data_IF_498404680182
#
_entry.id   IF_498404680182
#
_cell.length_a   1.000
_cell.length_b   1.000
_cell.length_c   1.000
_cell.angle_alpha   90.00
_cell.angle_beta   90.00
_cell.angle_gamma   90.00
#
_symmetry.space_group_name_H-M   'P 1'
#
loop_
_entity.id
_entity.type
_entity.pdbx_description
1 polymer ?
#
# COMPACT_ATOMS: atom_id res chain seq x y z
N UNK A 1 -24.00 -41.68 -7.89
CA UNK A 1 -24.41 -40.90 -7.25
C UNK A 1 -24.77 -39.66 -7.64
N UNK A 2 -25.83 -39.35 -7.90
CA UNK A 2 -26.63 -37.87 -8.01
C UNK A 2 -25.88 -36.51 -8.10
N UNK A 3 -25.16 -35.81 -8.53
CA UNK A 3 -25.88 -34.67 -9.89
C UNK A 3 -26.70 -33.91 -9.29
N UNK A 4 -26.07 -32.42 -8.76
CA UNK A 4 -27.12 -31.27 -8.29
C UNK A 4 -26.62 -30.18 -8.87
N UNK A 5 -26.91 -29.83 -10.01
CA UNK A 5 -26.77 -28.51 -10.61
C UNK A 5 -27.94 -27.68 -9.31
N UNK A 6 -27.41 -26.51 -8.88
CA UNK A 6 -28.10 -25.30 -8.25
C UNK A 6 -27.41 -23.91 -9.17
N UNK A 7 -27.90 -23.14 -9.86
CA UNK A 7 -28.52 -22.28 -10.89
C UNK A 7 -28.79 -21.33 -9.55
N UNK A 8 -28.14 -19.97 -9.12
CA UNK A 8 -28.49 -18.91 -8.80
C UNK A 8 -29.23 -18.20 -9.47
N UNK A 9 -29.80 -17.66 -10.01
CA UNK A 9 -30.43 -16.53 -10.29
C UNK A 9 -30.02 -14.91 -10.09
N UNK A 10 -29.64 -14.56 -11.50
CA UNK A 10 -29.67 -12.98 -11.48
C UNK A 10 -30.65 -12.38 -11.24
N UNK A 11 -30.55 -11.36 -10.17
CA UNK A 11 -31.62 -10.34 -10.14
C UNK A 11 -31.24 -8.64 -10.28
N UNK A 12 -31.61 -8.57 -11.28
CA UNK A 12 -31.05 -7.43 -12.01
C UNK A 12 -32.15 -5.98 -11.61
N UNK A 13 -31.82 -5.56 -10.59
CA UNK A 13 -32.54 -3.91 -10.19
C UNK A 13 -31.66 -3.07 -11.17
N UNK A 14 -32.67 -2.42 -12.25
CA UNK A 14 -32.12 -0.87 -12.81
C UNK A 14 -33.23 -0.29 -11.79
N UNK A 15 -32.93 0.77 -11.01
CA UNK A 15 -34.05 1.79 -10.68
C UNK A 15 -33.07 2.97 -11.01
N UNK A 16 -33.78 3.42 -12.41
CA UNK A 16 -33.52 4.65 -13.28
C UNK A 16 -34.09 5.99 -12.15
N UNK A 17 -33.17 6.86 -11.35
CA UNK A 17 -33.19 8.11 -10.54
C UNK A 17 -33.28 9.18 -11.77
N UNK A 18 -34.45 10.01 -11.93
CA UNK A 18 -34.96 10.61 -13.24
C UNK A 18 -33.95 11.78 -12.47
N UNK A 19 -33.68 12.66 -13.70
CA UNK A 19 -32.98 13.91 -13.85
C UNK A 19 -33.13 15.05 -12.93
N UNK A 20 -32.87 15.91 -12.20
CA UNK A 20 -33.28 16.91 -11.82
C UNK A 20 -32.46 18.06 -12.40
N UNK A 21 -32.99 18.88 -12.62
CA UNK A 21 -32.35 20.26 -13.56
C UNK A 21 -32.29 21.20 -12.20
N UNK A 22 -31.17 21.37 -11.14
CA UNK A 22 -31.04 22.25 -10.41
C UNK A 22 -29.58 23.11 -10.95
N UNK A 23 -29.49 24.05 -11.95
CA UNK A 23 -28.85 24.55 -12.54
C UNK A 23 -29.81 25.74 -12.54
N UNK A 24 -29.43 27.20 -11.90
CA UNK A 24 -30.68 28.89 -12.03
C UNK A 24 -31.22 29.01 -10.81
N UNK A 25 -30.78 29.24 -9.83
CA UNK A 25 -31.28 30.19 -8.66
C UNK A 25 -30.25 30.47 -7.36
N UNK A 26 -28.66 30.11 -7.53
CA UNK A 26 -28.07 30.52 -6.38
C UNK A 26 -27.37 31.69 -7.05
N UNK A 27 -27.90 32.42 -7.43
CA UNK A 27 -27.10 33.92 -7.90
C UNK A 27 -28.13 35.03 -7.75
N UNK A 28 -28.22 35.43 -6.30
CA UNK A 28 -29.44 36.41 -6.05
C UNK A 28 -28.90 36.31 -4.28
N UNK A 29 -29.10 37.60 -3.86
CA UNK A 29 -28.64 38.16 -2.33
C UNK A 29 -27.73 37.58 -1.65
N UNK A 30 -26.19 37.97 -1.87
CA UNK A 30 -25.71 38.64 -0.35
C UNK A 30 -25.82 40.21 -0.43
N UNK A 31 -27.12 40.59 0.80
CA UNK A 31 -27.03 41.79 0.85
C UNK A 31 -26.32 42.13 2.24
N UNK A 32 -25.05 42.78 2.51
CA UNK A 32 -24.44 43.10 3.24
C UNK A 32 -25.79 43.82 4.60
N UNK A 33 -24.87 43.87 5.73
CA UNK A 33 -25.28 44.43 7.11
C UNK A 33 -25.23 43.60 8.35
N UNK A 34 -23.98 43.49 8.85
CA UNK A 34 -23.97 44.62 9.88
C UNK A 34 -22.15 44.79 10.53
N UNK A 35 -21.60 45.57 10.48
CA UNK A 35 -20.04 45.54 11.13
C UNK A 35 -20.02 45.69 12.74
N UNK A 36 -18.84 45.01 13.05
CA UNK A 36 -18.71 45.88 14.45
C UNK A 36 -16.88 46.47 13.94
N UNK A 37 -16.62 47.78 15.23
CA UNK A 37 -15.26 47.68 14.69
C UNK A 37 -14.13 47.09 15.06
N UNK A 38 -12.53 47.13 14.45
CA UNK A 38 -12.41 48.60 13.44
C UNK A 38 -11.33 47.45 13.07
N UNK A 39 -10.50 46.91 11.62
CA UNK A 39 -9.48 46.88 11.03
C UNK A 39 -9.96 47.21 9.47
N UNK A 40 -9.72 48.04 8.88
CA UNK A 40 -9.80 47.78 7.17
C UNK A 40 -8.48 47.55 6.87
N UNK A 41 -8.82 45.82 5.77
CA UNK A 41 -8.04 45.67 4.92
C UNK A 41 -9.24 45.59 3.75
N UNK A 42 -9.09 46.10 2.43
CA UNK A 42 -10.30 46.07 1.65
C UNK A 42 -9.47 44.46 0.45
N UNK A 43 -9.67 43.46 0.73
CA UNK A 43 -9.75 41.97 0.79
C UNK A 43 -10.82 41.22 1.12
N UNK A 44 -11.68 40.52 0.68
CA UNK A 44 -12.94 39.99 1.31
C UNK A 44 -11.92 38.84 2.59
N UNK A 45 -11.95 39.37 3.34
CA UNK A 45 -11.05 38.58 4.27
C UNK A 45 -11.69 36.95 4.79
N UNK A 46 -12.82 37.00 4.55
CA UNK A 46 -13.31 35.29 4.38
C UNK A 46 -13.24 34.16 3.51
N UNK A 47 -12.91 34.85 2.19
CA UNK A 47 -12.56 34.09 1.08
C UNK A 47 -11.44 33.56 0.33
N UNK A 48 -9.91 34.00 0.93
CA UNK A 48 -9.15 33.76 0.83
C UNK A 48 -8.79 32.67 1.56
N UNK A 49 -9.23 32.92 3.18
CA UNK A 49 -8.84 32.08 4.04
C UNK A 49 -9.59 30.46 3.95
N UNK A 50 -10.74 30.56 3.43
CA UNK A 50 -11.79 29.57 3.20
C UNK A 50 -11.28 28.41 2.15
N UNK A 51 -9.99 29.54 1.05
CA UNK A 51 -9.28 28.85 -0.13
C UNK A 51 -8.02 28.22 0.77
N UNK A 52 -7.48 28.60 1.30
CA UNK A 52 -6.38 28.31 1.94
C UNK A 52 -6.43 27.22 2.64
N UNK A 53 -7.55 27.01 3.38
CA UNK A 53 -8.06 26.15 4.71
C UNK A 53 -8.33 24.47 3.93
N UNK A 54 -9.26 24.51 2.65
CA UNK A 54 -9.27 23.63 1.95
C UNK A 54 -8.58 23.36 1.23
N UNK A 55 -7.05 24.10 0.60
CA UNK A 55 -5.81 23.88 0.17
C UNK A 55 -5.25 23.14 0.88
N UNK A 56 -4.84 23.13 2.06
CA UNK A 56 -4.18 22.38 3.41
C UNK A 56 -5.28 21.42 3.66
N UNK A 57 -6.27 20.74 3.45
CA UNK A 57 -7.30 20.01 4.03
C UNK A 57 -6.88 18.94 2.89
N UNK A 58 -7.02 19.05 1.52
CA UNK A 58 -6.35 18.49 0.51
C UNK A 58 -5.14 17.70 0.63
N UNK A 59 -4.09 18.85 0.96
CA UNK A 59 -2.53 18.40 0.90
C UNK A 59 -2.68 17.43 2.38
N UNK A 60 -3.16 18.13 3.29
CA UNK A 60 -3.58 16.58 4.45
C UNK A 60 -3.75 15.60 3.95
N UNK A 61 -4.91 15.38 3.54
CA UNK A 61 -5.55 14.12 2.87
C UNK A 61 -4.60 13.51 2.17
N UNK A 62 -3.86 13.65 0.93
CA UNK A 62 -3.03 13.08 -0.37
C UNK A 62 -1.99 12.68 0.55
N UNK A 63 -1.05 13.97 2.12
CA UNK A 63 -0.16 13.23 2.61
C UNK A 63 -0.67 12.02 3.55
N UNK A 64 -1.31 11.87 4.19
CA UNK A 64 -2.10 10.62 4.79
C UNK A 64 -2.17 9.49 3.84
N UNK A 65 -2.78 9.81 3.02
CA UNK A 65 -3.03 8.51 1.88
C UNK A 65 -1.44 7.93 1.80
N UNK A 66 -0.51 8.42 1.26
CA UNK A 66 1.14 8.41 1.61
C UNK A 66 1.32 8.06 2.21
N UNK A 67 1.17 8.00 3.56
CA UNK A 67 1.68 7.99 4.67
C UNK A 67 1.83 6.25 4.63
N UNK A 68 0.16 6.20 4.62
CA UNK A 68 -0.45 4.77 5.01
C UNK A 68 -0.19 3.79 3.88
N UNK A 69 -0.08 4.18 2.81
CA UNK A 69 0.77 3.32 1.60
C UNK A 69 1.66 2.75 1.70
N UNK A 70 2.82 3.81 2.21
CA UNK A 70 4.03 3.62 2.33
C UNK A 70 4.51 2.07 3.50
N UNK A 71 3.31 2.89 4.59
CA UNK A 71 3.58 2.23 5.59
C UNK A 71 2.74 0.79 5.25
N UNK A 72 1.84 0.38 4.36
CA UNK A 72 1.45 -0.61 4.20
C UNK A 72 2.57 -1.60 3.12
N UNK A 73 3.49 -0.73 2.26
CA UNK A 73 4.25 -1.25 1.43
C UNK A 73 5.35 -1.80 2.35
N UNK A 74 5.87 -1.13 3.63
CA UNK A 74 6.77 -1.74 4.16
C UNK A 74 6.33 -3.01 4.79
N UNK A 75 5.15 -2.92 5.77
CA UNK A 75 5.18 -3.30 6.80
C UNK A 75 3.72 -4.79 6.23
N UNK A 76 3.08 -4.58 5.58
CA UNK A 76 1.68 -5.15 5.23
C UNK A 76 0.35 -4.18 5.83
N UNK A 77 -0.40 -5.03 5.60
CA UNK A 77 -1.75 -4.26 6.28
C UNK A 77 -2.15 -3.75 7.56
N UNK A 78 -1.73 -5.03 8.53
CA UNK A 78 -1.45 -5.47 9.82
C UNK A 78 -0.68 -6.05 10.64
N UNK A 79 -0.02 -5.89 11.79
CA UNK A 79 0.93 -6.80 12.64
C UNK A 79 0.61 -7.85 12.21
N UNK A 80 -0.90 -8.54 12.79
CA UNK A 80 -1.75 -9.62 12.17
C UNK A 80 -1.68 -10.20 11.02
N UNK A 81 -1.09 -9.09 9.60
CA UNK A 81 -1.06 -9.78 8.37
C UNK A 81 0.17 -8.94 8.08
N UNK A 82 1.50 -9.63 8.58
CA UNK A 82 2.11 -8.51 8.01
C UNK A 82 2.90 -9.15 6.71
N UNK A 83 3.54 -7.98 5.68
CA UNK A 83 3.60 -8.16 4.24
C UNK A 83 4.47 -7.07 3.99
N UNK A 84 4.21 -6.70 2.37
CA UNK A 84 5.35 -5.80 1.96
C UNK A 84 7.01 -6.13 2.49
N UNK A 85 7.56 -5.43 2.46
CA UNK A 85 8.85 -5.52 2.22
C UNK A 85 9.67 -6.13 3.43
N UNK A 86 9.21 -5.54 4.67
CA UNK A 86 9.63 -6.35 5.87
C UNK A 86 9.12 -8.14 5.68
N UNK A 87 8.19 -8.09 5.35
CA UNK A 87 7.85 -9.70 5.10
C UNK A 87 8.44 -10.43 4.38
N UNK A 88 9.03 -9.91 3.18
CA UNK A 88 9.93 -10.24 2.19
C UNK A 88 11.03 -10.63 2.75
N UNK A 89 11.64 -10.03 3.51
CA UNK A 89 13.15 -9.68 4.79
C UNK A 89 13.19 -10.78 5.43
N UNK A 90 12.28 -11.29 5.71
CA UNK A 90 11.80 -12.03 6.58
C UNK A 90 12.31 -13.62 5.89
N UNK A 91 11.01 -13.60 4.87
CA UNK A 91 11.23 -15.05 4.61
C UNK A 91 12.86 -14.88 3.67
N UNK A 92 13.13 -14.18 3.32
CA UNK A 92 14.65 -14.01 2.83
C UNK A 92 15.86 -14.74 3.73
N UNK A 93 15.40 -13.93 5.53
CA UNK A 93 16.29 -14.28 5.95
C UNK A 93 16.47 -15.76 6.46
N UNK A 94 15.07 -16.60 6.71
CA UNK A 94 14.46 -17.53 6.95
C UNK A 94 15.11 -18.77 5.93
N UNK A 95 14.96 -18.34 4.67
CA UNK A 95 15.74 -19.21 3.34
C UNK A 95 17.13 -19.30 3.64
N UNK A 96 17.67 -18.14 3.97
CA UNK A 96 19.26 -18.21 4.29
C UNK A 96 19.48 -18.98 5.31
N UNK A 97 19.02 -19.28 6.15
CA UNK A 97 18.94 -20.06 7.53
C UNK A 97 18.73 -21.70 7.35
N UNK A 98 18.13 -21.82 6.37
CA UNK A 98 18.29 -23.46 5.57
C UNK A 98 19.05 -23.79 5.91
N UNK A 99 20.01 -25.21 6.85
CA UNK A 99 20.64 -26.15 6.65
C UNK A 99 21.34 -26.46 5.11
N UNK A 100 20.16 -26.77 4.28
CA UNK A 100 20.22 -27.55 2.98
C UNK A 100 21.16 -25.97 1.85
N UNK A 101 20.78 -25.09 2.34
CA UNK A 101 21.47 -24.00 1.61
C UNK A 101 23.17 -23.27 2.27
N UNK A 102 23.22 -23.95 3.62
CA UNK A 102 24.70 -23.94 4.44
C UNK A 102 24.21 -23.02 5.54
N UNK A 103 22.74 -22.69 6.07
CA UNK A 103 22.49 -22.04 7.32
C UNK A 103 22.53 -22.53 8.13
N UNK A 104 22.24 -22.40 9.44
CA UNK A 104 22.18 -22.80 11.17
C UNK A 104 21.44 -22.91 11.43
N UNK A 105 19.60 -23.09 10.90
CA UNK A 105 18.39 -23.33 10.94
C UNK A 105 18.05 -22.19 11.60
N UNK A 106 18.69 -21.51 11.95
CA UNK A 106 18.26 -20.00 13.04
C UNK A 106 18.49 -18.65 12.83
N UNK A 107 16.99 -18.50 12.01
CA UNK A 107 16.69 -17.42 11.57
C UNK A 107 17.09 -16.19 12.13
N UNK A 108 18.50 -15.12 11.67
CA UNK A 108 18.38 -13.82 12.57
C UNK A 108 17.10 -13.13 12.88
N UNK A 109 17.29 -12.18 14.15
CA UNK A 109 16.14 -11.72 14.50
C UNK A 109 15.64 -10.55 13.66
N UNK A 110 14.75 -10.39 13.38
CA UNK A 110 14.50 -9.62 12.48
C UNK A 110 13.61 -7.96 13.61
N UNK A 111 13.43 -6.73 13.33
CA UNK A 111 13.48 -5.99 13.46
C UNK A 111 12.18 -5.73 13.84
N UNK A 112 11.79 -4.62 14.64
CA UNK A 112 10.56 -5.11 15.73
C UNK A 112 9.04 -4.16 14.30
N UNK A 113 8.25 -4.80 14.18
CA UNK A 113 7.39 -4.23 13.70
C UNK A 113 6.49 -2.77 14.85
N UNK A 114 6.17 -2.00 13.90
CA UNK A 114 6.30 -0.35 14.62
C UNK A 114 5.23 0.79 13.94
N UNK A 115 3.93 0.91 14.12
CA UNK A 115 3.02 1.87 13.65
C UNK A 115 3.40 3.18 13.85
N UNK A 116 3.84 3.70 12.69
CA UNK A 116 4.46 5.04 12.74
C UNK A 116 3.65 6.19 12.70
N UNK A 117 2.46 6.18 11.82
CA UNK A 117 1.42 6.47 11.61
C UNK A 117 0.81 6.39 12.22
N UNK A 118 0.33 7.00 13.56
CA UNK A 118 -0.94 6.86 14.26
C UNK A 118 -2.26 7.39 13.34
N UNK A 119 -3.35 6.76 13.48
CA UNK A 119 -4.96 7.29 12.95
C UNK A 119 -5.01 8.54 13.44
N UNK A 120 -4.89 9.62 12.87
CA UNK A 120 -5.34 10.80 13.63
C UNK A 120 -6.80 10.84 13.90
N UNK A 121 -6.95 11.56 15.23
CA UNK A 121 -8.23 10.97 15.52
C UNK A 121 -9.27 12.21 14.39
N UNK A 122 -10.33 11.57 13.79
CA UNK A 122 -11.01 12.43 13.13
C UNK A 122 -11.18 13.76 13.84
N UNK A 123 -11.49 15.01 12.64
CA UNK A 123 -12.01 15.70 13.64
C UNK A 123 -13.91 16.05 13.31
N UNK A 124 -14.17 15.63 14.48
CA UNK A 124 -15.42 15.85 14.80
C UNK A 124 -15.75 17.23 13.87
N UNK A 125 -16.37 17.29 12.97
CA UNK A 125 -16.78 18.86 13.19
C UNK A 125 -17.93 18.80 13.95
N UNK A 126 -17.78 19.66 15.15
CA UNK A 126 -18.65 19.82 16.32
C UNK A 126 -19.18 20.91 15.97
N UNK A 127 -20.90 21.14 15.44
CA UNK A 127 -21.73 22.51 15.21
C UNK A 127 -22.18 22.36 16.66
N UNK A 128 -21.90 23.26 17.45
CA UNK A 128 -22.08 24.36 18.25
C UNK A 128 -23.46 24.08 18.60
N UNK A 129 -24.62 24.07 19.14
CA UNK A 129 -26.35 24.46 18.91
C UNK A 129 -26.54 26.17 18.95
N UNK A 130 -25.93 26.75 19.17
CA UNK A 130 -25.12 28.49 18.67
C UNK A 130 -25.38 28.50 16.99
N UNK A 131 -25.23 27.30 16.03
CA UNK A 131 -25.22 27.41 14.67
C UNK A 131 -23.45 28.02 13.91
N UNK A 132 -22.56 27.83 15.16
CA UNK A 132 -21.76 28.30 14.68
C UNK A 132 -20.59 26.72 14.43
N UNK A 133 -20.20 27.05 13.08
CA UNK A 133 -19.27 25.42 12.84
C UNK A 133 -17.74 26.00 13.45
N UNK A 134 -17.07 24.93 14.22
CA UNK A 134 -15.97 25.45 14.53
C UNK A 134 -15.21 24.53 13.84
N UNK A 135 -14.66 25.52 13.60
CA UNK A 135 -13.63 25.18 11.49
C UNK A 135 -12.29 24.76 12.31
N UNK A 136 -11.61 23.61 11.88
CA UNK A 136 -10.18 23.95 12.17
C UNK A 136 -9.39 25.09 12.04
N UNK A 137 -8.63 25.33 12.84
CA UNK A 137 -7.43 26.19 12.72
C UNK A 137 -6.69 26.08 11.92
N UNK A 138 -6.16 27.11 11.06
CA UNK A 138 -4.84 27.18 10.62
C UNK A 138 -4.10 26.28 10.86
N UNK A 139 -3.48 26.81 12.02
CA UNK A 139 -1.90 25.98 13.08
C UNK A 139 -2.41 24.90 13.22
N UNK A 140 -3.50 24.14 13.67
CA UNK A 140 -4.11 22.57 13.69
C UNK A 140 -3.58 21.87 12.47
N UNK A 141 -4.08 22.11 11.36
CA UNK A 141 -3.78 21.63 10.36
C UNK A 141 -2.25 21.77 9.91
N UNK A 142 -1.69 22.87 9.34
CA UNK A 142 0.20 22.82 9.78
C UNK A 142 0.71 22.17 10.26
N UNK A 143 0.43 22.08 11.58
CA UNK A 143 0.88 21.22 12.80
C UNK A 143 1.13 19.63 12.54
N UNK A 144 -0.44 19.35 11.76
CA UNK A 144 -0.46 17.77 11.27
C UNK A 144 0.35 17.51 10.09
N UNK A 145 -0.26 18.38 9.22
CA UNK A 145 1.00 18.60 8.20
C UNK A 145 2.51 18.10 8.50
N UNK A 146 3.10 19.07 9.17
CA UNK A 146 4.51 18.83 9.91
C UNK A 146 4.51 17.28 10.63
N UNK A 147 3.39 16.88 11.40
CA UNK A 147 3.19 15.55 11.86
C UNK A 147 3.42 14.11 10.84
N UNK A 148 2.79 14.47 9.42
CA UNK A 148 2.53 13.14 8.85
C UNK A 148 3.95 13.76 7.62
N UNK A 149 4.31 15.22 7.68
CA UNK A 149 5.63 14.99 6.83
C UNK A 149 6.80 14.19 7.50
N UNK A 150 6.86 14.55 8.90
CA UNK A 150 7.77 14.09 9.55
C UNK A 150 7.95 12.03 9.39
N UNK A 151 6.56 11.73 9.64
CA UNK A 151 6.20 10.65 9.98
C UNK A 151 6.51 9.95 8.16
N UNK A 152 6.53 10.73 6.91
CA UNK A 152 6.68 10.13 5.70
C UNK A 152 7.81 9.99 5.78
N UNK A 153 8.96 10.77 5.97
CA UNK A 153 10.37 11.15 6.09
C UNK A 153 10.75 9.57 6.36
N UNK A 154 10.39 9.26 7.57
CA UNK A 154 10.91 8.54 8.66
C UNK A 154 10.44 6.82 7.74
N UNK A 155 9.50 6.41 7.51
CA UNK A 155 8.89 5.22 6.58
C UNK A 155 9.94 5.62 4.94
N UNK A 156 9.72 6.77 4.56
CA UNK A 156 10.99 6.33 3.00
C UNK A 156 12.20 6.07 3.54
N UNK A 157 12.84 7.05 4.65
CA UNK A 157 14.37 6.36 5.33
C UNK A 157 14.26 4.64 5.32
N UNK A 158 13.32 3.61 6.58
CA UNK A 158 12.99 3.12 6.51
C UNK A 158 12.82 1.83 5.28
N UNK A 159 12.25 2.41 4.51
CA UNK A 159 11.41 1.04 3.08
C UNK A 159 13.19 1.34 2.16
N UNK A 160 14.08 2.46 2.12
CA UNK A 160 15.10 2.08 1.41
C UNK A 160 16.06 1.02 2.35
N UNK A 161 16.02 1.15 3.79
CA UNK A 161 17.00 0.56 4.46
C UNK A 161 16.52 -0.70 4.41
N UNK A 162 15.26 -1.36 4.81
CA UNK A 162 14.71 -2.53 4.37
C UNK A 162 15.19 -3.08 2.86
N UNK A 163 15.10 -2.00 1.99
CA UNK A 163 15.55 -3.01 0.20
C UNK A 163 16.84 -3.17 0.22
N UNK A 164 17.49 -2.22 0.79
CA UNK A 164 18.60 -2.91 0.79
C UNK A 164 19.24 -4.26 1.28
N UNK A 165 18.65 -4.46 2.71
CA UNK A 165 18.99 -5.52 3.26
C UNK A 165 18.22 -6.62 2.64
N UNK A 166 16.91 -6.71 1.83
CA UNK A 166 16.55 -7.05 0.72
C UNK A 166 17.43 -7.57 0.02
N UNK A 167 17.87 -6.81 -0.93
CA UNK A 167 18.72 -6.78 -1.55
C UNK A 167 19.73 -7.89 -1.39
N UNK A 168 20.50 -7.30 -0.68
CA UNK A 168 21.66 -7.77 -0.08
C UNK A 168 21.67 -9.41 0.08
N UNK A 169 20.38 -9.95 0.97
CA UNK A 169 19.87 -11.08 1.25
C UNK A 169 19.76 -11.93 0.13
N UNK A 170 19.29 -11.30 -0.66
CA UNK A 170 18.62 -12.36 -1.60
C UNK A 170 19.82 -12.29 -2.83
N UNK A 171 21.08 -11.78 -2.59
CA UNK A 171 22.46 -12.07 -3.28
C UNK A 171 22.68 -12.53 -2.32
N UNK A 172 23.25 -12.99 -1.17
CA UNK A 172 23.63 -13.92 -0.46
C UNK A 172 22.99 -15.27 -0.39
N UNK A 173 21.72 -15.03 -0.35
CA UNK A 173 20.81 -16.19 -1.17
C UNK A 173 21.51 -17.27 -2.11
N UNK A 174 21.30 -16.43 -3.40
CA UNK A 174 21.88 -16.45 -4.73
C UNK A 174 23.03 -17.13 -4.89
N UNK A 175 24.04 -16.60 -4.23
CA UNK A 175 25.73 -17.22 -3.84
C UNK A 175 25.30 -18.34 -2.90
N UNK A 176 24.86 -18.79 -1.98
CA UNK A 176 24.88 -20.13 -0.79
C UNK A 176 24.02 -21.06 -2.09
N UNK A 177 23.25 -21.02 -2.98
CA UNK A 177 22.34 -21.93 -3.51
C UNK A 177 23.48 -22.43 -4.69
N UNK A 178 24.51 -22.04 -5.27
CA UNK A 178 25.40 -22.24 -6.12
C UNK A 178 26.54 -22.57 -5.22
N UNK A 179 27.15 -22.25 -4.26
CA UNK A 179 28.16 -22.92 -3.57
C UNK A 179 27.68 -24.55 -3.04
N UNK A 180 26.20 -24.58 -2.54
CA UNK A 180 26.29 -26.06 -2.58
C UNK A 180 25.17 -26.75 -3.89
N UNK A 181 25.99 -26.38 -4.81
CA UNK A 181 25.58 -27.05 -6.06
C UNK A 181 23.94 -27.02 -6.62
N UNK A 182 23.28 -25.84 -6.19
CA UNK A 182 21.84 -25.35 -6.39
C UNK A 182 21.82 -24.55 -7.39
N UNK A 183 20.84 -24.37 -8.60
CA UNK A 183 20.86 -24.18 -9.56
C UNK A 183 20.37 -22.70 -9.69
N UNK A 184 20.68 -21.32 -9.06
CA UNK A 184 19.73 -20.04 -9.20
C UNK A 184 19.03 -19.46 -10.05
N UNK A 185 18.66 -20.34 -11.27
CA UNK A 185 17.71 -20.53 -12.15
C UNK A 185 17.11 -21.41 -11.65
N UNK A 186 16.71 -22.40 -11.04
CA UNK A 186 15.45 -23.10 -10.23
C UNK A 186 14.54 -22.32 -9.77
N UNK A 187 14.90 -21.44 -9.35
CA UNK A 187 14.01 -20.46 -8.68
C UNK A 187 12.85 -19.74 -9.26
N UNK A 188 13.87 -19.83 -10.45
CA UNK A 188 12.68 -19.06 -11.21
C UNK A 188 11.60 -20.32 -11.64
N UNK A 189 10.74 -19.19 -12.09
CA UNK A 189 9.31 -19.98 -13.12
C UNK A 189 10.27 -20.24 -14.87
N UNK A 190 10.05 -21.54 -15.18
CA UNK A 190 10.43 -21.84 -16.61
C UNK A 190 9.13 -22.03 -17.67
N UNK A 191 9.33 -22.01 -18.62
CA UNK A 191 8.47 -22.03 -19.83
C UNK A 191 8.82 -21.79 -21.14
N UNK A 192 8.36 -22.16 -22.13
CA UNK A 192 8.41 -21.94 -23.48
C UNK A 192 7.24 -21.13 -24.11
N UNK A 193 7.47 -20.68 -25.14
CA UNK A 193 6.52 -20.25 -26.23
C UNK A 193 6.62 -21.50 -27.39
N UNK A 194 4.79 -21.93 -27.12
CA UNK A 194 4.28 -22.43 -27.65
C UNK A 194 3.50 -21.94 -28.94
N UNK A 195 3.07 -22.67 -29.98
CA UNK A 195 1.71 -22.48 -30.90
C UNK A 195 0.66 -22.42 -30.55
N UNK A 196 -0.30 -21.47 -30.32
CA UNK A 196 -1.86 -21.78 -30.43
C UNK A 196 -2.52 -21.99 -31.79
N UNK A 197 -3.84 -21.97 -30.89
CA UNK A 197 -5.11 -22.65 -32.41
C UNK A 197 -4.92 -21.59 -33.87
N UNK A 198 -4.66 -20.39 -33.68
CA UNK A 198 -4.62 -19.33 -34.36
C UNK A 198 -3.44 -18.99 -34.46
N UNK A 199 -2.36 -19.81 -34.76
CA UNK A 199 -0.99 -18.88 -35.21
C UNK A 199 -0.46 -17.99 -34.05
N UNK A 200 -0.94 -17.49 -32.66
CA UNK A 200 -0.23 -16.59 -31.99
C UNK A 200 0.39 -17.52 -31.10
N UNK A 201 1.59 -17.12 -30.31
CA UNK A 201 2.33 -17.57 -29.70
C UNK A 201 2.24 -17.48 -27.68
N UNK A 202 1.98 -18.48 -27.19
CA UNK A 202 1.53 -18.51 -25.67
C UNK A 202 2.40 -19.21 -24.86
N UNK A 203 2.70 -18.64 -23.86
CA UNK A 203 3.82 -18.85 -22.81
C UNK A 203 2.76 -19.94 -22.28
N UNK A 204 3.37 -21.29 -22.46
CA UNK A 204 3.41 -22.59 -21.34
C UNK A 204 4.38 -22.77 -20.31
N UNK A 205 3.96 -22.56 -18.98
CA UNK A 205 4.31 -22.66 -17.70
C UNK A 205 4.90 -24.20 -17.96
N UNK A 206 6.53 -24.43 -18.05
CA UNK A 206 6.74 -25.96 -17.88
C UNK A 206 6.81 -26.05 -16.20
N UNK A 207 7.58 -24.97 -15.79
CA UNK A 207 8.17 -25.27 -14.09
C UNK A 207 7.40 -24.32 -13.55
N UNK A 208 7.06 -24.56 -12.25
CA UNK A 208 6.33 -23.07 -11.52
C UNK A 208 7.93 -22.47 -10.58
N UNK A 209 8.01 -21.08 -10.14
CA UNK A 209 9.25 -21.01 -9.94
C UNK A 209 8.61 -21.38 -8.37
N UNK A 210 10.30 -21.99 -7.91
CA UNK A 210 9.99 -22.34 -5.97
C UNK A 210 11.09 -21.96 -5.24
N UNK A 211 10.84 -21.19 -4.28
CA UNK A 211 11.93 -20.92 -3.25
C UNK A 211 12.10 -21.62 -2.26
N UNK A 212 11.64 -22.90 -2.36
CA UNK A 212 11.41 -24.22 -1.95
C UNK A 212 13.02 -24.95 -1.39
N UNK A 213 14.10 -24.72 -0.46
CA UNK A 213 15.12 -25.62 -0.81
C UNK A 213 15.26 -27.02 -1.19
N UNK A 214 13.95 -27.52 -0.65
CA UNK A 214 13.72 -29.37 -0.97
C UNK A 214 13.00 -29.24 -2.05
N UNK A 215 12.43 -28.45 -2.83
CA UNK A 215 12.30 -28.53 -4.28
C UNK A 215 13.19 -28.64 -4.90
N UNK A 216 13.91 -27.41 -4.39
CA UNK A 216 15.44 -27.59 -5.21
C UNK A 216 16.16 -28.57 -5.35
N UNK A 217 16.28 -29.02 -4.43
CA UNK A 217 17.13 -30.17 -4.07
C UNK A 217 16.43 -31.23 -4.81
N UNK A 218 15.55 -31.87 -4.96
CA UNK A 218 14.53 -32.48 -5.55
C UNK A 218 15.14 -32.33 -7.28
N UNK A 219 14.76 -31.01 -7.40
CA UNK A 219 14.93 -30.48 -8.96
C UNK A 219 17.02 -31.01 -9.23
N UNK A 220 17.31 -31.04 -8.34
CA UNK A 220 18.86 -31.28 -8.36
C UNK A 220 19.12 -32.66 -8.90
N UNK A 221 18.65 -33.32 -8.05
CA UNK A 221 18.65 -35.21 -8.14
C UNK A 221 18.24 -35.36 -9.38
N UNK A 222 16.77 -35.00 -9.97
CA UNK A 222 16.35 -35.51 -11.04
C UNK A 222 17.08 -35.14 -12.60
N UNK A 223 17.90 -33.55 -12.25
CA UNK A 223 18.45 -33.90 -13.23
C UNK A 223 19.93 -34.76 -13.32
N UNK A 224 20.35 -34.48 -12.11
CA UNK A 224 21.71 -35.79 -12.23
C UNK A 224 21.35 -37.47 -12.64
N UNK A 225 19.93 -37.58 -12.29
CA UNK A 225 20.00 -39.08 -12.92
C UNK A 225 19.29 -38.83 -14.51
N UNK A 226 19.06 -38.15 -14.95
CA UNK A 226 19.26 -37.46 -16.50
C UNK A 226 20.12 -37.09 -17.53
N UNK A 227 21.50 -36.91 -16.81
CA UNK A 227 23.03 -36.60 -17.61
C UNK A 227 23.14 -38.04 -17.60
#
# INVERSE_FOLDING_TARGET
>A
MRSTCLSFVMVLILAGCAGSKVTDKLEEEYQTKTGVEGEKVGLKDDKIMIQKRIYLEEQLAVLNSEVEDLQHTIYGKSKTDPGGIWDALRRCRTRLADPRVGGDGNPPAMEKWEEIGKPDSAFEHTVRDDKNVIAVTEEALNDRITRLSKAKNILSTKYDGFKDKLDTCEHKYQTALVQHGLNPNDTKANGEWVQGPNGYKVWRMKRGATKDPEELMRRKVKRENEE
#
